data_IF_286197389974
#
_entry.id   IF_286197389974
#
_cell.length_a   1.000
_cell.length_b   1.000
_cell.length_c   1.000
_cell.angle_alpha   90.00
_cell.angle_beta   90.00
_cell.angle_gamma   90.00
#
_symmetry.space_group_name_H-M   'P 1'
#
loop_
_entity.id
_entity.type
_entity.pdbx_description
1 polymer ?
#
# COMPACT_ATOMS: atom_id res chain seq x y z
N UNK A 1 -24.12 -18.62 -26.17
CA UNK A 1 -22.83 -18.71 -25.61
C UNK A 1 -23.41 -18.20 -23.89
N UNK A 2 -23.22 -19.42 -23.13
CA UNK A 2 -24.15 -19.22 -21.91
C UNK A 2 -23.03 -18.30 -21.23
N UNK A 3 -23.41 -17.29 -20.16
CA UNK A 3 -22.55 -16.58 -19.45
C UNK A 3 -22.61 -17.83 -17.76
N UNK A 4 -21.86 -18.44 -17.45
CA UNK A 4 -21.51 -18.55 -16.46
C UNK A 4 -21.90 -18.01 -15.29
N UNK A 5 -22.52 -17.56 -14.51
CA UNK A 5 -23.06 -16.74 -13.05
C UNK A 5 -22.41 -18.16 -12.36
N UNK A 6 -20.90 -17.16 -11.57
CA UNK A 6 -20.33 -17.61 -10.27
C UNK A 6 -21.63 -17.27 -9.09
N UNK A 7 -22.20 -18.28 -8.61
CA UNK A 7 -22.87 -18.25 -7.48
C UNK A 7 -21.84 -17.99 -6.43
N UNK A 8 -21.40 -16.95 -5.73
CA UNK A 8 -21.17 -16.91 -4.29
C UNK A 8 -22.26 -17.15 -3.58
N UNK A 9 -21.84 -18.09 -2.57
CA UNK A 9 -22.70 -18.45 -1.45
C UNK A 9 -22.70 -17.56 -0.14
N UNK A 10 -23.56 -17.48 0.17
CA UNK A 10 -24.12 -17.23 1.72
C UNK A 10 -23.64 -15.65 1.86
N UNK A 11 -24.68 -14.56 2.91
CA UNK A 11 -24.90 -13.76 3.64
C UNK A 11 -25.21 -12.41 3.15
N UNK A 12 -26.68 -12.00 2.99
CA UNK A 12 -27.47 -10.86 3.14
C UNK A 12 -26.67 -9.73 4.08
N UNK A 13 -26.08 -8.75 4.27
CA UNK A 13 -27.26 -7.73 3.51
C UNK A 13 -25.46 -6.67 3.50
N UNK A 14 -25.33 -6.19 2.11
CA UNK A 14 -24.94 -4.79 2.60
C UNK A 14 -24.32 -4.65 0.78
N UNK A 15 -25.02 -4.79 -0.16
CA UNK A 15 -24.80 -5.43 -1.32
C UNK A 15 -24.11 -4.11 -2.20
N UNK A 16 -23.65 -2.88 -1.66
CA UNK A 16 -22.73 -1.87 -2.31
C UNK A 16 -21.45 -1.51 -1.79
N UNK A 17 -21.41 -2.27 -0.61
CA UNK A 17 -20.18 -2.26 -0.22
C UNK A 17 -18.93 -2.84 0.13
N UNK A 18 -18.12 -3.28 -0.31
CA UNK A 18 -16.54 -4.08 -0.39
C UNK A 18 -16.42 -3.81 1.48
N UNK A 19 -16.20 -5.02 1.95
CA UNK A 19 -15.47 -5.25 3.38
C UNK A 19 -14.60 -4.35 3.41
N UNK A 20 -13.74 -4.02 4.47
CA UNK A 20 -12.30 -3.51 4.27
C UNK A 20 -10.96 -4.64 4.44
N UNK A 21 -11.72 -5.98 4.27
CA UNK A 21 -10.61 -7.12 4.58
C UNK A 21 -10.85 -7.63 3.31
N UNK A 22 -12.15 -7.07 1.93
CA UNK A 22 -12.10 -7.46 0.25
C UNK A 22 -13.16 -8.89 0.54
N UNK A 23 -12.73 -9.25 -0.98
CA UNK A 23 -14.32 -9.71 -1.25
C UNK A 23 -14.16 -11.43 -0.13
N UNK A 24 -13.03 -11.71 -0.02
CA UNK A 24 -12.98 -12.70 0.76
C UNK A 24 -12.30 -12.76 2.06
N UNK A 25 -12.92 -13.04 3.48
CA UNK A 25 -12.57 -12.83 4.39
C UNK A 25 -10.74 -14.03 4.76
N UNK A 26 -9.54 -13.45 5.23
CA UNK A 26 -8.64 -14.64 5.10
C UNK A 26 -8.55 -15.49 6.31
N UNK A 27 -7.87 -16.21 5.89
CA UNK A 27 -7.94 -17.15 7.27
C UNK A 27 -7.89 -17.62 8.01
N UNK A 28 -6.70 -16.41 8.38
CA UNK A 28 -6.20 -15.63 9.68
C UNK A 28 -6.84 -15.09 10.37
N UNK A 29 -7.86 -14.15 10.17
CA UNK A 29 -8.97 -13.58 10.46
C UNK A 29 -10.05 -14.17 11.02
N UNK A 30 -10.86 -15.42 10.30
CA UNK A 30 -11.41 -16.61 10.92
C UNK A 30 -10.68 -17.04 11.87
N UNK A 31 -9.80 -17.54 11.87
CA UNK A 31 -8.97 -18.50 13.24
C UNK A 31 -8.87 -17.48 14.12
N UNK A 32 -8.82 -16.50 14.68
CA UNK A 32 -8.91 -15.78 15.77
C UNK A 32 -10.39 -15.58 16.35
N UNK A 33 -11.58 -15.70 15.64
CA UNK A 33 -12.76 -15.47 16.72
C UNK A 33 -12.50 -16.48 17.40
N UNK A 34 -12.01 -18.06 17.66
CA UNK A 34 -12.61 -18.52 18.14
C UNK A 34 -12.13 -18.52 19.80
N UNK A 35 -10.32 -17.75 19.58
CA UNK A 35 -9.68 -17.44 20.58
C UNK A 35 -9.81 -16.47 21.04
N UNK A 36 -10.10 -15.29 20.39
CA UNK A 36 -10.59 -14.13 20.85
C UNK A 36 -11.68 -14.01 22.13
N UNK A 37 -12.83 -14.55 21.74
CA UNK A 37 -13.52 -14.91 22.68
C UNK A 37 -13.52 -15.39 24.17
N UNK A 38 -11.82 -15.43 24.34
CA UNK A 38 -11.32 -16.11 25.42
C UNK A 38 -10.72 -15.32 26.18
N UNK A 39 -10.24 -14.14 25.59
CA UNK A 39 -8.97 -13.70 26.40
C UNK A 39 -9.63 -11.96 26.96
N UNK A 40 -8.62 -11.99 27.98
CA UNK A 40 -8.80 -10.55 28.51
C UNK A 40 -8.91 -9.29 27.96
N UNK A 41 -9.34 -8.30 27.97
CA UNK A 41 -9.23 -6.81 27.38
C UNK A 41 -7.87 -6.14 27.76
N UNK A 42 -6.86 -6.75 28.70
CA UNK A 42 -5.56 -6.20 29.03
C UNK A 42 -4.77 -7.02 27.96
N UNK A 43 -4.32 -8.37 27.98
CA UNK A 43 -3.91 -8.95 27.13
C UNK A 43 -3.87 -8.52 25.88
N UNK A 44 -5.38 -8.52 25.02
CA UNK A 44 -5.32 -7.82 23.90
C UNK A 44 -5.15 -6.53 23.88
N UNK A 45 -5.07 -5.51 24.36
CA UNK A 45 -4.64 -4.14 24.47
C UNK A 45 -2.90 -4.47 24.47
N UNK A 46 -2.36 -5.13 25.26
CA UNK A 46 -0.75 -5.47 24.97
C UNK A 46 -0.35 -6.09 23.63
N UNK A 47 -0.71 -6.99 22.86
CA UNK A 47 -0.64 -7.85 21.92
C UNK A 47 -0.87 -6.17 20.59
N UNK A 48 -1.86 -6.08 20.94
CA UNK A 48 -2.35 -4.45 19.65
C UNK A 48 -0.83 -3.66 20.24
N UNK A 49 -0.50 -3.32 21.30
CA UNK A 49 0.49 -2.46 20.88
C UNK A 49 1.66 -2.85 20.38
N UNK A 50 1.78 -4.11 20.55
CA UNK A 50 3.23 -4.79 20.04
C UNK A 50 3.09 -4.78 18.28
N UNK A 51 1.84 -5.11 17.97
CA UNK A 51 1.65 -5.16 16.55
C UNK A 51 1.63 -3.81 15.94
N UNK A 52 1.20 -2.69 16.84
CA UNK A 52 1.67 -1.48 16.59
C UNK A 52 2.55 -1.06 16.32
N UNK A 53 3.51 -1.22 17.32
CA UNK A 53 5.32 -0.91 17.32
C UNK A 53 5.67 -1.51 16.35
N UNK A 54 5.36 -3.05 15.93
CA UNK A 54 6.35 -3.49 14.74
C UNK A 54 6.04 -2.42 13.62
N UNK A 55 4.59 -2.39 13.23
CA UNK A 55 3.98 -1.42 12.15
C UNK A 55 5.19 0.05 12.41
N UNK A 56 5.10 0.48 12.94
CA UNK A 56 6.04 1.72 13.04
C UNK A 56 8.35 0.91 13.00
N UNK A 57 7.94 -0.17 12.51
CA UNK A 57 9.31 -0.48 12.75
C UNK A 57 10.18 -0.96 13.69
N UNK A 58 10.01 -1.11 14.63
CA UNK A 58 10.08 -1.55 16.34
C UNK A 58 10.44 -3.11 16.03
N UNK A 59 11.89 -3.45 15.21
CA UNK A 59 12.21 -5.29 15.49
C UNK A 59 11.68 -5.44 16.78
N UNK A 60 11.02 -7.04 16.53
CA UNK A 60 10.36 -7.60 17.76
C UNK A 60 10.74 -8.90 17.81
N UNK A 61 11.54 -8.92 18.98
CA UNK A 61 11.79 -10.32 19.35
C UNK A 61 11.01 -10.96 19.92
N UNK A 62 10.99 -12.84 19.89
CA UNK A 62 9.99 -13.86 20.57
C UNK A 62 9.89 -13.05 22.03
N UNK A 63 11.02 -12.69 22.67
CA UNK A 63 11.43 -12.97 23.96
C UNK A 63 10.42 -11.65 24.68
N UNK A 64 10.14 -10.66 23.59
CA UNK A 64 9.61 -9.17 23.62
C UNK A 64 7.48 -9.64 24.38
N UNK A 65 7.26 -10.97 23.44
CA UNK A 65 5.77 -11.99 23.58
C UNK A 65 5.68 -13.01 24.42
N UNK A 66 6.68 -13.31 24.93
CA UNK A 66 6.94 -14.19 26.27
C UNK A 66 6.42 -14.02 27.58
N UNK A 67 6.03 -12.72 27.86
CA UNK A 67 5.40 -11.89 29.50
C UNK A 67 4.55 -12.05 28.59
N UNK A 68 3.40 -12.45 27.74
CA UNK A 68 2.19 -12.47 27.60
C UNK A 68 1.65 -14.09 27.67
N UNK A 69 2.74 -14.85 27.42
CA UNK A 69 1.89 -16.15 27.84
C UNK A 69 1.47 -16.53 29.26
N UNK A 70 -0.04 -16.87 29.80
CA UNK A 70 -0.30 -17.22 30.85
C UNK A 70 -1.06 -18.74 30.73
N UNK A 71 -1.67 -19.50 31.42
CA UNK A 71 -2.17 -21.16 31.53
C UNK A 71 -3.57 -20.73 30.46
N UNK A 72 -3.96 -19.70 30.00
CA UNK A 72 -5.14 -19.78 28.73
C UNK A 72 -4.34 -19.45 27.53
N UNK A 73 -3.01 -19.02 27.45
CA UNK A 73 -2.85 -18.34 26.04
C UNK A 73 -1.53 -18.80 25.86
N UNK A 74 -1.34 -20.20 25.26
CA UNK A 74 -0.27 -20.99 25.01
C UNK A 74 0.37 -20.46 23.41
N UNK A 75 1.62 -20.72 23.40
CA UNK A 75 2.55 -20.28 22.22
C UNK A 75 2.05 -19.85 20.83
N UNK A 76 1.05 -22.15 20.77
CA UNK A 76 0.62 -21.69 19.37
C UNK A 76 -1.00 -20.80 19.28
N UNK A 77 -1.70 -20.57 20.72
CA UNK A 77 -2.87 -20.06 20.58
C UNK A 77 -2.25 -18.19 20.03
N UNK A 78 -0.89 -17.78 21.29
CA UNK A 78 -0.56 -16.38 20.86
C UNK A 78 -0.66 -16.38 19.22
N UNK A 79 0.34 -16.73 18.53
CA UNK A 79 0.76 -17.17 17.32
C UNK A 79 -0.01 -16.74 16.20
N UNK A 80 -1.59 -17.42 16.34
CA UNK A 80 -2.63 -17.72 15.97
C UNK A 80 -3.31 -16.30 16.13
N UNK A 81 -3.19 -15.44 16.92
CA UNK A 81 -3.91 -14.25 17.50
C UNK A 81 -2.84 -13.06 17.24
N UNK A 82 -1.71 -13.21 16.87
CA UNK A 82 -0.44 -12.38 16.39
C UNK A 82 -0.78 -12.28 15.30
N UNK A 83 -0.74 -13.18 13.99
CA UNK A 83 -0.90 -13.22 12.45
C UNK A 83 -2.13 -13.15 12.29
N UNK A 84 -3.74 -12.98 13.08
CA UNK A 84 -4.45 -12.42 12.78
C UNK A 84 -5.19 -11.25 12.85
N UNK A 85 -4.49 -10.57 14.23
CA UNK A 85 -4.67 -9.58 14.47
C UNK A 85 -3.64 -8.37 13.46
N UNK A 86 -2.71 -8.74 13.19
CA UNK A 86 -1.19 -8.06 12.56
C UNK A 86 -2.05 -8.02 11.01
N UNK A 87 -2.65 -8.91 10.27
CA UNK A 87 -3.09 -8.99 9.08
C UNK A 87 -4.36 -8.04 9.20
N UNK A 88 -5.20 -8.28 10.25
CA UNK A 88 -6.68 -7.41 10.27
C UNK A 88 -6.01 -5.51 10.24
N UNK A 89 -5.42 -5.38 11.44
CA UNK A 89 -4.71 -4.32 11.82
C UNK A 89 -4.13 -3.53 10.09
N UNK A 90 -2.84 -4.47 9.41
CA UNK A 90 -2.89 -4.22 8.64
C UNK A 90 -3.87 -3.59 7.08
N UNK A 91 -4.88 -4.47 6.91
CA UNK A 91 -5.83 -4.75 6.21
C UNK A 91 -6.23 -3.20 6.34
N UNK A 92 -6.60 -2.81 7.18
CA UNK A 92 -7.55 -1.48 7.91
C UNK A 92 -6.46 -0.24 7.43
N UNK A 93 -5.55 -0.97 7.54
CA UNK A 93 -4.13 0.41 7.72
C UNK A 93 -3.77 0.66 6.45
N UNK A 94 -4.23 0.07 5.38
CA UNK A 94 -4.11 0.24 3.56
C UNK A 94 -4.95 1.38 3.04
N UNK A 95 -6.74 1.32 4.02
CA UNK A 95 -7.70 1.92 3.53
C UNK A 95 -7.47 3.83 3.49
N UNK A 96 -7.31 4.68 2.79
CA UNK A 96 -7.23 5.66 2.98
C UNK A 96 -7.99 6.48 4.10
N UNK A 97 -8.08 7.34 4.95
CA UNK A 97 -8.48 7.91 5.98
C UNK A 97 -9.82 8.55 5.94
N UNK A 98 -10.17 8.98 4.48
CA UNK A 98 -11.72 9.11 3.35
C UNK A 98 -12.41 8.14 2.85
N UNK A 99 -12.03 6.52 3.08
CA UNK A 99 -12.95 6.01 2.56
C UNK A 99 -13.36 5.01 4.08
N UNK A 100 -12.54 4.49 4.97
CA UNK A 100 -12.67 3.80 6.05
C UNK A 100 -13.46 4.73 7.25
N UNK A 101 -14.53 4.97 7.03
CA UNK A 101 -15.49 5.64 7.91
C UNK A 101 -15.40 5.26 9.18
N UNK A 102 -15.30 5.61 10.30
CA UNK A 102 -15.43 4.51 11.72
C UNK A 102 -16.65 3.40 11.84
N UNK A 103 -18.46 3.99 11.62
CA UNK A 103 -19.46 3.29 11.39
C UNK A 103 -19.31 1.89 11.05
N UNK A 104 -18.39 2.36 9.45
CA UNK A 104 -18.62 1.34 8.76
C UNK A 104 -17.50 0.45 9.37
N UNK A 105 -16.48 0.57 9.87
CA UNK A 105 -15.37 -0.37 10.15
C UNK A 105 -15.86 -0.71 11.28
N UNK A 106 -16.61 -0.45 12.41
CA UNK A 106 -17.79 -1.07 13.47
C UNK A 106 -18.66 -2.05 12.80
N UNK A 107 -19.26 -1.96 11.76
CA UNK A 107 -20.17 -2.90 10.61
C UNK A 107 -19.10 -3.80 10.27
N UNK A 108 -18.31 -3.95 9.87
CA UNK A 108 -17.08 -5.23 9.25
C UNK A 108 -16.80 -5.68 10.07
N UNK A 109 -16.19 -4.88 11.45
CA UNK A 109 -15.66 -6.13 13.10
C UNK A 109 -17.33 -6.96 13.18
N UNK A 110 -18.52 -6.48 13.48
CA UNK A 110 -19.68 -6.90 13.75
C UNK A 110 -20.16 -7.99 12.84
N UNK A 111 -19.90 -7.98 11.33
CA UNK A 111 -19.96 -8.56 10.59
C UNK A 111 -18.74 -10.49 10.57
N UNK A 112 -17.54 -9.81 11.37
CA UNK A 112 -16.86 -10.79 11.56
C UNK A 112 -16.56 -11.44 12.50
N UNK A 113 -18.04 -11.00 13.36
CA UNK A 113 -18.31 -11.66 15.05
C UNK A 113 -16.88 -11.40 15.60
N UNK A 114 -16.39 -10.18 15.77
CA UNK A 114 -15.66 -10.06 16.40
C UNK A 114 -15.88 -9.35 17.80
N UNK A 115 -15.63 -9.85 19.19
CA UNK A 115 -16.63 -9.38 20.21
C UNK A 115 -15.97 -7.55 20.54
N UNK A 116 -17.51 -7.12 20.79
CA UNK A 116 -17.90 -5.53 21.13
C UNK A 116 -16.32 -4.93 22.03
N UNK A 117 -16.19 -5.50 23.24
CA UNK A 117 -15.29 -5.05 24.20
C UNK A 117 -13.89 -4.38 23.28
N UNK A 118 -13.57 -4.73 22.29
CA UNK A 118 -12.25 -4.71 21.55
C UNK A 118 -12.87 -3.57 20.70
N UNK A 119 -13.63 -3.53 20.31
CA UNK A 119 -13.60 -2.59 19.10
C UNK A 119 -13.41 -0.70 19.33
N UNK A 120 -13.28 -0.52 20.29
CA UNK A 120 -13.06 0.34 20.58
C UNK A 120 -11.43 0.95 20.44
N UNK A 121 -10.67 -0.16 21.08
CA UNK A 121 -9.29 -0.42 20.73
C UNK A 121 -8.64 -0.52 19.47
N UNK A 122 -9.40 -1.32 18.46
CA UNK A 122 -9.19 -1.01 17.03
C UNK A 122 -9.64 -0.21 16.54
N UNK A 123 -10.91 0.63 16.66
CA UNK A 123 -10.93 2.19 16.38
C UNK A 123 -9.66 2.68 16.58
N UNK A 124 -9.21 3.13 17.74
CA UNK A 124 -7.97 4.05 18.49
C UNK A 124 -7.19 3.82 17.53
N UNK A 125 -6.48 2.57 17.11
CA UNK A 125 -5.08 2.20 16.17
C UNK A 125 -5.68 2.51 14.87
N UNK A 126 -6.54 2.39 14.31
CA UNK A 126 -7.11 2.86 12.77
C UNK A 126 -7.10 3.74 12.60
N UNK A 127 -8.01 4.81 13.25
CA UNK A 127 -8.47 6.13 13.32
C UNK A 127 -7.97 7.26 14.41
N UNK A 128 -6.86 7.07 15.54
CA UNK A 128 -6.59 7.57 16.46
C UNK A 128 -5.31 8.27 15.50
N UNK A 129 -5.13 9.58 16.95
CA UNK A 129 -3.83 10.13 16.11
C UNK A 129 -2.44 9.46 16.02
N UNK A 130 -2.02 8.47 16.36
CA UNK A 130 -1.17 7.36 15.81
C UNK A 130 -0.69 7.31 14.57
N UNK A 131 -1.94 7.58 13.56
CA UNK A 131 -2.05 6.76 12.56
C UNK A 131 -1.06 7.71 11.19
N UNK A 132 -1.35 9.18 11.71
CA UNK A 132 -0.26 10.09 10.59
C UNK A 132 1.58 9.28 10.91
N UNK A 133 1.40 9.58 11.95
CA UNK A 133 3.10 8.87 11.99
C UNK A 133 3.03 7.40 11.45
N UNK A 134 1.87 6.40 11.36
CA UNK A 134 2.25 4.90 10.88
C UNK A 134 2.13 5.42 8.96
N UNK A 135 1.37 6.06 8.97
CA UNK A 135 1.20 6.60 7.54
C UNK A 135 2.72 6.89 7.39
N UNK A 136 3.21 7.96 7.56
CA UNK A 136 4.45 8.60 7.14
C UNK A 136 5.59 7.35 7.70
N UNK A 137 5.93 6.69 7.88
CA UNK A 137 6.61 5.37 8.04
C UNK A 137 6.33 4.45 6.90
N UNK A 138 5.12 3.99 6.70
CA UNK A 138 4.88 3.19 6.06
C UNK A 138 5.18 4.01 4.67
N UNK A 139 5.03 4.97 4.59
CA UNK A 139 5.22 5.90 2.88
C UNK A 139 7.03 5.78 2.48
N UNK A 140 7.69 6.09 3.78
CA UNK A 140 9.08 6.31 3.85
C UNK A 140 9.73 4.51 3.72
N UNK A 141 9.46 3.84 3.81
CA UNK A 141 10.18 2.14 4.04
C UNK A 141 8.68 1.76 3.08
N UNK A 142 8.13 2.29 2.06
CA UNK A 142 7.62 1.86 0.99
C UNK A 142 8.71 1.43 -0.57
N UNK A 143 8.54 0.02 -0.69
CA UNK A 143 9.64 -0.13 -1.58
C UNK A 143 9.01 0.12 -3.09
N UNK A 144 10.09 1.50 -3.66
CA UNK A 144 9.42 2.37 -4.80
C UNK A 144 10.95 1.55 -5.95
N UNK A 145 10.08 1.68 -7.13
CA UNK A 145 11.11 2.03 -8.21
C UNK A 145 11.90 3.17 -8.17
N UNK A 146 13.24 2.71 -8.95
CA UNK A 146 14.19 3.97 -8.74
C UNK A 146 13.23 5.29 -9.78
N UNK A 147 12.98 6.59 -9.01
CA UNK A 147 12.83 8.08 -9.62
C UNK A 147 13.58 8.79 -10.00
N UNK A 148 13.12 9.31 -11.38
CA UNK A 148 14.28 10.39 -12.08
C UNK A 148 14.35 11.64 -11.02
N UNK A 149 15.41 11.71 -10.48
CA UNK A 149 15.96 12.83 -9.92
C UNK A 149 16.23 14.27 -10.50
N UNK A 150 16.81 14.18 -11.50
CA UNK A 150 17.46 15.06 -12.44
C UNK A 150 17.63 14.16 -13.63
N UNK A 151 17.50 15.02 -14.98
CA UNK A 151 18.17 15.00 -16.31
C UNK A 151 18.22 16.37 -17.14
N UNK A 152 19.62 15.70 -17.27
CA UNK A 152 20.49 16.96 -17.97
C UNK A 152 20.35 16.30 -19.48
N UNK A 153 20.67 17.35 -20.45
CA UNK A 153 21.05 16.65 -21.61
C UNK A 153 21.30 18.45 -22.62
N UNK A 154 22.52 17.69 -23.63
CA UNK A 154 22.84 18.16 -24.92
C UNK A 154 22.77 18.14 -25.99
N UNK A 155 23.04 19.28 -26.55
CA UNK A 155 22.33 18.89 -28.48
C UNK A 155 23.71 19.05 -28.82
N UNK A 156 24.23 18.34 -29.57
CA UNK A 156 25.66 18.13 -29.99
C UNK A 156 25.20 18.20 -31.79
N UNK A 157 26.12 19.55 -31.94
CA UNK A 157 25.95 20.20 -33.65
C UNK A 157 26.69 19.80 -34.45
N UNK A 158 27.47 18.99 -35.33
CA UNK A 158 28.33 18.65 -36.13
C UNK A 158 28.39 19.09 -37.34
N UNK A 159 29.40 20.25 -37.84
CA UNK A 159 29.27 21.01 -39.11
C UNK A 159 30.38 20.67 -39.75
N UNK A 160 30.16 19.81 -40.85
CA UNK A 160 30.92 19.53 -42.04
C UNK A 160 31.63 20.25 -43.38
N UNK A 161 32.50 21.31 -43.08
CA UNK A 161 32.80 22.15 -44.43
C UNK A 161 33.08 22.13 -45.69
N UNK A 162 33.22 20.36 -45.64
CA UNK A 162 33.51 19.70 -47.34
C UNK A 162 32.57 19.95 -47.99
N UNK A 163 32.98 20.32 -48.98
CA UNK A 163 32.73 20.74 -50.36
C UNK A 163 31.33 19.89 -50.80
N UNK A 164 31.30 18.39 -50.82
CA UNK A 164 30.55 17.36 -51.57
C UNK A 164 28.73 17.06 -50.97
N UNK A 165 28.32 17.78 -49.46
CA UNK A 165 27.48 17.97 -48.87
C UNK A 165 27.39 18.71 -47.01
N UNK A 166 26.61 19.37 -47.00
CA UNK A 166 26.75 19.80 -45.77
C UNK A 166 26.05 19.22 -44.67
N UNK A 167 26.33 18.33 -44.50
CA UNK A 167 25.43 17.67 -43.52
C UNK A 167 25.62 17.45 -42.04
N UNK A 168 24.62 18.66 -41.60
CA UNK A 168 24.16 18.84 -40.03
C UNK A 168 23.89 17.53 -39.01
N UNK A 169 25.20 16.73 -38.66
CA UNK A 169 24.45 16.14 -37.96
C UNK A 169 24.03 16.27 -36.37
N UNK A 170 22.82 16.65 -36.22
CA UNK A 170 22.20 16.60 -34.79
C UNK A 170 22.21 15.45 -34.25
N UNK A 171 23.03 15.73 -32.88
CA UNK A 171 22.75 14.40 -32.00
C UNK A 171 22.33 14.98 -30.28
N UNK A 172 21.20 13.80 -30.00
CA UNK A 172 20.93 14.64 -28.36
C UNK A 172 21.24 13.67 -27.30
N UNK A 173 22.09 14.28 -26.44
CA UNK A 173 23.03 13.21 -25.33
C UNK A 173 22.21 13.86 -24.34
N UNK A 174 21.59 12.29 -23.73
CA UNK A 174 20.99 12.95 -22.19
C UNK A 174 21.23 11.80 -20.79
N UNK A 175 21.30 12.73 -20.12
CA UNK A 175 22.17 12.08 -19.10
C UNK A 175 21.09 11.96 -17.95
N UNK A 176 20.75 10.95 -16.81
CA UNK A 176 19.77 10.54 -16.09
C UNK A 176 20.29 10.29 -14.69
N UNK A 177 19.64 11.13 -14.03
CA UNK A 177 20.08 10.60 -12.45
C UNK A 177 18.70 9.52 -11.59
N UNK A 178 19.11 8.88 -11.17
CA UNK A 178 18.13 7.99 -10.24
C UNK A 178 18.53 7.93 -9.14
N UNK A 179 17.55 8.08 -8.45
CA UNK A 179 17.36 7.84 -6.95
C UNK A 179 17.98 6.80 -5.86
N UNK A 180 18.54 5.91 -6.96
CA UNK A 180 18.94 4.61 -6.43
C UNK A 180 20.76 4.53 -6.66
N UNK A 181 20.92 6.26 -6.87
CA UNK A 181 22.42 7.00 -7.22
C UNK A 181 22.58 6.46 -8.68
N UNK A 182 22.30 5.80 -9.49
CA UNK A 182 22.49 5.24 -10.71
C UNK A 182 22.52 6.43 -11.81
N UNK A 183 23.72 6.53 -13.19
CA UNK A 183 23.48 7.35 -13.55
C UNK A 183 23.18 6.81 -14.80
N UNK A 184 22.45 7.16 -15.81
CA UNK A 184 22.66 6.69 -17.33
C UNK A 184 22.05 7.68 -18.48
N UNK A 185 23.84 7.22 -19.02
CA UNK A 185 24.20 8.35 -19.75
C UNK A 185 23.28 7.67 -21.48
N UNK A 186 22.99 8.33 -22.66
CA UNK A 186 22.79 7.90 -23.96
C UNK A 186 22.07 8.56 -24.75
N UNK A 187 22.61 8.67 -26.03
CA UNK A 187 22.18 9.28 -26.87
C UNK A 187 21.27 8.90 -27.74
N UNK A 188 20.61 9.86 -28.10
CA UNK A 188 19.68 9.56 -29.46
C UNK A 188 19.79 10.42 -30.83
N UNK A 189 18.93 9.90 -31.62
CA UNK A 189 18.63 11.24 -32.65
C UNK A 189 17.48 11.97 -32.44
N UNK A 190 17.48 13.22 -33.67
CA UNK A 190 16.02 14.25 -33.39
C UNK A 190 14.84 13.24 -33.59
N UNK A 191 14.62 12.09 -34.78
CA UNK A 191 13.55 11.65 -34.39
C UNK A 191 13.13 11.13 -33.39
N UNK A 192 14.46 10.14 -32.80
CA UNK A 192 13.92 9.43 -31.33
C UNK A 192 13.61 10.14 -29.91
N UNK A 193 13.98 11.58 -30.19
CA UNK A 193 13.74 12.73 -29.55
C UNK A 193 12.22 12.86 -29.78
N UNK A 194 11.61 13.26 -30.93
CA UNK A 194 9.91 13.19 -30.92
C UNK A 194 9.62 12.34 -30.61
N UNK A 195 9.58 11.33 -30.71
CA UNK A 195 8.74 9.59 -30.00
C UNK A 195 9.08 10.05 -28.80
N UNK A 196 9.74 10.32 -28.03
CA UNK A 196 9.94 10.17 -26.92
C UNK A 196 9.14 11.31 -26.44
N UNK A 197 8.96 12.28 -26.56
CA UNK A 197 8.38 13.76 -26.61
C UNK A 197 6.82 13.62 -26.48
N UNK A 198 6.62 12.38 -27.20
CA UNK A 198 5.19 11.98 -27.86
C UNK A 198 4.61 11.15 -26.70
N UNK A 199 5.26 10.17 -26.79
CA UNK A 199 4.83 8.99 -25.84
C UNK A 199 4.62 9.93 -24.06
N UNK A 200 5.63 10.73 -23.48
CA UNK A 200 5.95 11.26 -22.31
C UNK A 200 4.52 11.79 -22.52
N UNK A 201 3.64 13.14 -23.28
CA UNK A 201 2.85 13.65 -23.47
C UNK A 201 1.69 12.72 -23.12
N UNK A 202 1.68 11.89 -23.89
CA UNK A 202 0.38 10.94 -24.22
C UNK A 202 0.12 10.02 -22.30
N UNK A 203 1.18 10.31 -21.96
CA UNK A 203 1.46 9.43 -20.07
C UNK A 203 0.89 10.62 -19.54
N UNK A 204 1.39 11.89 -19.48
CA UNK A 204 0.52 12.71 -18.47
C UNK A 204 -0.52 12.99 -19.05
N UNK A 205 -0.95 12.92 -20.31
CA UNK A 205 -2.53 12.94 -20.68
C UNK A 205 -3.51 11.93 -20.32
N UNK A 206 -3.02 10.68 -20.01
CA UNK A 206 -3.69 9.44 -19.72
C UNK A 206 -4.01 10.26 -18.40
N UNK A 207 -2.56 9.90 -17.61
CA UNK A 207 -2.55 10.41 -16.26
C UNK A 207 -3.62 11.38 -15.88
N UNK A 208 -3.65 12.59 -16.50
CA UNK A 208 -4.66 13.60 -15.77
C UNK A 208 -6.02 13.21 -16.20
N UNK A 209 -6.70 12.14 -17.34
CA UNK A 209 -7.60 11.36 -17.02
C UNK A 209 -8.09 10.46 -16.05
N UNK A 210 -6.83 9.86 -15.77
CA UNK A 210 -7.08 9.01 -14.42
C UNK A 210 -7.34 9.48 -13.30
N UNK A 211 -6.74 11.03 -12.92
CA UNK A 211 -6.80 11.92 -11.73
C UNK A 211 -7.95 12.00 -11.94
N UNK A 212 -8.73 12.73 -13.14
CA UNK A 212 -10.39 13.06 -12.72
C UNK A 212 -11.69 12.21 -12.61
N UNK A 213 -11.28 11.21 -13.05
CA UNK A 213 -12.03 10.18 -12.48
C UNK A 213 -12.03 9.91 -10.96
N UNK A 214 -13.35 10.20 -10.46
CA UNK A 214 -13.54 10.56 -9.07
C UNK A 214 -13.50 9.24 -8.19
N UNK A 215 -12.98 8.11 -8.47
CA UNK A 215 -12.60 7.07 -8.04
C UNK A 215 -11.47 6.91 -7.16
N UNK A 216 -10.00 7.68 -8.23
CA UNK A 216 -8.73 7.73 -8.04
C UNK A 216 -8.16 8.83 -7.59
N UNK A 217 -9.00 9.93 -6.88
CA UNK A 217 -8.78 10.97 -6.18
C UNK A 217 -8.15 11.19 -5.28
N UNK A 218 -6.61 10.96 -5.43
CA UNK A 218 -5.90 11.57 -3.86
C UNK A 218 -6.44 12.67 -3.66
N UNK A 219 -7.08 13.06 -2.45
CA UNK A 219 -7.15 14.05 -1.39
C UNK A 219 -6.14 14.41 -0.80
N UNK A 220 -5.15 14.60 -0.72
CA UNK A 220 -4.25 15.89 -0.03
C UNK A 220 -4.63 15.83 1.57
#
# INVERSE_FOLDING_TARGET
MSIIQVKGGGGTVGLERTSFVGARVPNEIRAIIKPLSKIDKATFKKILKVIVSEIQGVELTFEDLRPLLNETLTEEVLAVLYCGLDELVRRALKLPHSSLKKENFIQDLQDLQIPESFHEDLVAVVAGAKRSQIDSHLEDNRPRLPSLENLAWRTDVAISTGVLNRVLVRGVTMEMTLSDGSIKDFEMTVSKFQELRFHVASVLSEMEKLEKHSILKIKD
#
